data_IF_163461667080
#
_entry.id   IF_163461667080
#
_cell.length_a   1.000
_cell.length_b   1.000
_cell.length_c   1.000
_cell.angle_alpha   90.00
_cell.angle_beta   90.00
_cell.angle_gamma   90.00
#
_symmetry.space_group_name_H-M   'P 1'
#
loop_
_entity.id
_entity.type
_entity.pdbx_description
1 polymer ?
#
# COMPACT_ATOMS: atom_id res chain seq x y z
N UNK A 1 -4.40 2.59 -8.14
CA UNK A 1 -3.99 2.99 -6.83
C UNK A 1 -4.94 3.83 -6.07
N UNK A 2 -6.19 4.88 -6.36
CA UNK A 2 -7.38 5.54 -5.79
C UNK A 2 -7.18 5.93 -4.71
N UNK A 3 -7.56 4.75 -3.81
CA UNK A 3 -7.78 4.14 -2.43
C UNK A 3 -6.45 4.53 -1.64
N UNK A 4 -5.70 3.69 -2.08
CA UNK A 4 -3.96 3.68 -1.36
C UNK A 4 -3.61 5.32 -1.44
N UNK A 5 -3.51 5.58 -2.78
CA UNK A 5 -2.82 6.94 -2.76
C UNK A 5 -3.75 8.36 -1.49
N UNK A 6 -5.17 8.14 -1.35
CA UNK A 6 -5.59 8.56 -0.15
C UNK A 6 -5.29 8.73 1.12
N UNK A 7 -5.06 7.00 1.32
CA UNK A 7 -5.00 6.77 2.75
C UNK A 7 -3.24 7.08 3.12
N UNK A 8 -2.51 6.35 1.79
CA UNK A 8 -1.20 6.49 2.42
C UNK A 8 -0.88 5.20 2.76
N UNK A 9 0.61 4.46 3.00
CA UNK A 9 1.11 3.03 3.82
C UNK A 9 2.27 3.46 4.54
N UNK A 10 2.44 2.13 5.46
CA UNK A 10 3.75 2.32 5.67
C UNK A 10 4.41 0.48 5.85
N UNK A 11 5.25 0.18 5.18
CA UNK A 11 5.29 -1.41 5.01
C UNK A 11 6.50 -1.30 5.93
N UNK A 12 6.25 -2.07 6.80
CA UNK A 12 7.49 -2.56 7.97
C UNK A 12 8.53 -3.87 7.39
N UNK A 13 9.58 -3.35 7.32
CA UNK A 13 11.00 -4.50 6.66
C UNK A 13 11.17 -5.35 7.54
N UNK A 14 10.69 -5.27 9.01
CA UNK A 14 10.96 -6.32 9.88
C UNK A 14 9.94 -7.67 9.70
N UNK A 15 9.23 -7.20 9.40
CA UNK A 15 7.81 -7.88 8.96
C UNK A 15 7.68 -9.10 8.19
N UNK A 16 7.92 -10.38 8.58
CA UNK A 16 7.95 -11.93 7.40
C UNK A 16 7.04 -12.03 5.97
N UNK A 17 5.38 -11.07 6.50
CA UNK A 17 4.53 -11.02 5.58
C UNK A 17 4.82 -9.88 4.42
N UNK A 18 6.01 -9.49 4.59
CA UNK A 18 6.09 -7.70 3.80
C UNK A 18 7.35 -8.68 2.76
N UNK A 19 8.08 -9.59 3.14
CA UNK A 19 9.26 -9.88 2.63
C UNK A 19 9.19 -10.19 1.17
N UNK A 20 8.09 -10.87 0.45
CA UNK A 20 8.00 -10.85 -1.12
C UNK A 20 8.18 -9.29 -1.63
N UNK A 21 6.69 -8.43 -1.06
CA UNK A 21 6.74 -7.00 -0.98
C UNK A 21 8.24 -6.14 -1.25
N UNK A 22 9.25 -6.21 -0.26
CA UNK A 22 10.26 -5.97 -0.52
C UNK A 22 11.27 -5.72 -1.52
N UNK A 23 11.27 -7.21 -2.10
CA UNK A 23 12.20 -7.63 -3.58
C UNK A 23 11.99 -6.69 -4.30
N UNK A 24 11.07 -5.98 -4.65
CA UNK A 24 10.37 -5.30 -5.68
C UNK A 24 10.00 -3.67 -5.17
N UNK A 25 9.70 -3.72 -3.99
CA UNK A 25 9.34 -2.39 -3.35
C UNK A 25 10.82 -1.28 -3.00
N UNK A 26 10.96 -0.24 -3.63
CA UNK A 26 12.24 0.86 -3.43
C UNK A 26 11.95 1.34 -1.71
N UNK A 27 12.81 1.25 -1.32
CA UNK A 27 13.15 1.65 0.15
C UNK A 27 12.27 3.13 0.55
N UNK A 28 12.44 3.88 -0.50
CA UNK A 28 11.75 5.04 -0.36
C UNK A 28 10.15 5.87 -0.42
N UNK A 29 9.72 3.98 -1.12
CA UNK A 29 7.95 3.86 -0.75
C UNK A 29 8.01 3.27 0.19
N UNK A 30 8.80 2.58 1.12
CA UNK A 30 8.46 2.27 2.94
C UNK A 30 7.33 2.81 3.38
N UNK A 31 7.44 4.32 3.43
CA UNK A 31 6.71 5.50 4.14
C UNK A 31 6.11 6.32 3.16
N UNK A 32 4.48 5.95 2.71
CA UNK A 32 4.00 7.26 1.92
C UNK A 32 2.91 7.44 2.59
N UNK A 33 3.21 8.98 2.66
CA UNK A 33 2.09 9.52 3.54
C UNK A 33 0.68 9.95 2.53
N UNK A 34 -0.21 9.93 3.66
CA UNK A 34 -1.70 10.45 2.66
C UNK A 34 -1.76 11.41 1.89
N UNK A 35 -3.46 11.24 0.40
CA UNK A 35 -2.98 12.85 -0.24
C UNK A 35 -1.83 12.19 -1.00
N UNK A 36 -0.85 11.01 -1.27
CA UNK A 36 0.57 11.21 -1.77
C UNK A 36 -0.21 11.38 -3.59
N UNK A 37 0.70 12.28 -4.84
CA UNK A 37 0.40 11.38 -6.40
C UNK A 37 1.04 10.17 -6.32
N UNK A 38 0.56 9.26 -6.91
CA UNK A 38 0.89 8.38 -7.36
C UNK A 38 1.13 7.89 -9.09
N UNK A 39 2.11 6.89 -9.66
CA UNK A 39 2.16 7.07 -11.61
C UNK A 39 2.41 5.53 -11.40
N UNK A 40 1.46 4.78 -12.39
CA UNK A 40 2.28 3.60 -12.69
C UNK A 40 2.09 3.29 -13.88
N UNK A 41 3.47 3.60 -14.73
CA UNK A 41 3.89 3.62 -15.88
C UNK A 41 3.18 2.65 -16.37
N UNK A 42 2.91 2.37 -18.09
CA UNK A 42 2.09 1.88 -18.89
C UNK A 42 2.61 0.22 -18.95
N UNK A 43 3.66 0.39 -19.28
CA UNK A 43 4.53 -1.02 -19.64
C UNK A 43 5.32 -1.63 -17.70
N UNK A 44 5.78 -0.83 -17.19
CA UNK A 44 6.26 -0.74 -16.00
C UNK A 44 5.70 -0.11 -14.62
N UNK A 45 4.27 -1.13 -14.60
CA UNK A 45 3.17 -0.28 -13.25
C UNK A 45 3.67 -1.74 -12.34
N UNK A 46 2.70 -1.42 -11.23
CA UNK A 46 2.33 -2.27 -9.79
C UNK A 46 1.95 -3.46 -10.24
N UNK A 47 2.45 -4.32 -10.19
CA UNK A 47 1.51 -6.04 -9.92
C UNK A 47 0.37 -6.02 -8.93
N UNK A 48 -0.19 -7.16 -9.13
CA UNK A 48 -1.60 -7.10 -8.35
C UNK A 48 -0.97 -7.48 -7.59
N UNK A 49 -0.02 -8.11 -7.07
CA UNK A 49 0.58 -8.65 -5.45
C UNK A 49 1.20 -7.71 -5.17
N UNK A 50 2.17 -7.00 -5.80
CA UNK A 50 2.26 -5.44 -5.18
C UNK A 50 1.62 -4.29 -4.10
N UNK A 51 0.07 -4.21 -5.49
CA UNK A 51 -1.33 -3.94 -5.11
C UNK A 51 -1.36 -4.68 -3.61
N UNK A 52 -1.86 -5.69 -3.91
CA UNK A 52 -2.39 -6.24 -2.52
C UNK A 52 -1.68 -6.61 -1.37
N UNK A 53 -0.36 -6.53 -1.57
CA UNK A 53 0.53 -5.88 -0.16
C UNK A 53 0.38 -4.86 0.32
N UNK A 54 0.45 -3.71 -0.78
CA UNK A 54 0.37 -1.93 -0.57
C UNK A 54 -1.16 -2.43 0.63
N UNK A 55 -2.07 -2.65 -0.03
CA UNK A 55 -3.26 -2.44 0.69
C UNK A 55 -3.26 -2.83 1.88
N UNK A 56 -2.71 -4.30 2.33
CA UNK A 56 -2.52 -4.78 3.62
C UNK A 56 -2.05 -3.83 4.48
N UNK A 57 -0.87 -2.88 4.21
CA UNK A 57 0.13 -2.23 4.80
C UNK A 57 -0.60 -0.58 4.88
N UNK A 58 -1.82 -0.17 4.52
CA UNK A 58 -2.90 0.78 4.05
C UNK A 58 -2.94 1.45 5.53
N UNK A 59 -2.11 2.70 5.83
CA UNK A 59 -2.22 3.43 6.57
C UNK A 59 -3.74 3.89 7.50
N UNK A 60 -4.36 3.76 9.10
CA UNK A 60 -5.34 3.78 9.38
C UNK A 60 -5.80 5.39 9.31
N UNK A 61 -7.12 5.51 9.45
CA UNK A 61 -8.05 6.79 9.60
C UNK A 61 -7.84 7.38 10.32
N UNK A 62 -8.15 8.97 10.43
CA UNK A 62 -8.08 9.53 11.61
C UNK A 62 -8.60 9.02 12.83
N UNK A 63 -9.47 8.05 13.39
CA UNK A 63 -10.20 7.72 14.15
C UNK A 63 -9.44 6.69 14.25
N UNK A 64 -8.29 5.78 13.46
CA UNK A 64 -6.95 4.40 14.09
C UNK A 64 -7.87 3.85 13.26
N UNK A 65 -9.12 3.43 12.47
CA UNK A 65 -9.78 2.55 11.09
C UNK A 65 -8.81 2.29 9.93
N UNK A 66 -8.84 1.02 9.82
CA UNK A 66 -8.05 0.44 8.48
C UNK A 66 -9.70 -0.01 7.78
N UNK A 67 -9.55 1.03 7.14
CA UNK A 67 -11.63 1.20 6.23
C UNK A 67 -11.44 -0.41 4.91
N UNK A 68 -10.13 -0.28 4.79
CA UNK A 68 -9.75 -1.40 3.26
C UNK A 68 -8.86 -2.46 3.51
N UNK A 69 -9.62 -3.46 3.76
CA UNK A 69 -8.40 -5.02 3.40
C UNK A 69 -7.69 -4.97 2.65
N UNK A 70 -6.71 -6.43 2.42
CA UNK A 70 -5.74 -6.40 1.30
C UNK A 70 -6.63 -6.88 0.09
N UNK A 71 -7.78 -7.54 0.34
CA UNK A 71 -8.63 -7.90 -1.26
C UNK A 71 -9.34 -6.28 -1.76
N UNK A 72 -8.71 -4.78 -1.22
CA UNK A 72 -9.01 -3.63 -1.50
C UNK A 72 -10.65 -3.55 -1.31
N UNK A 73 -11.44 -4.35 -0.60
CA UNK A 73 -12.88 -4.45 -0.22
C UNK A 73 -13.12 -4.02 1.22
N UNK A 74 -14.14 -3.01 1.48
CA UNK A 74 -14.78 -2.60 3.07
C UNK A 74 -15.64 -3.38 3.18
N UNK A 75 -16.17 -3.40 4.60
CA UNK A 75 -16.96 -3.10 4.82
C UNK A 75 -18.59 -1.79 5.07
N UNK A 76 -19.57 -2.78 5.05
CA UNK A 76 -20.71 -1.50 4.36
C UNK A 76 -21.29 -1.51 6.09
#
# INVERSE_FOLDING_TARGET
LGWLAKAGWTVNPDDPANAKLLETLPEHLYDVPPESLTATPVFDGATNDEIAGLLANSKPNRDGDVMVDGDGKTVL
#
